data_IF_877465599965
#
_entry.id   IF_877465599965
#
_cell.length_a   1.000
_cell.length_b   1.000
_cell.length_c   1.000
_cell.angle_alpha   90.00
_cell.angle_beta   90.00
_cell.angle_gamma   90.00
#
_symmetry.space_group_name_H-M   'P 1'
#
loop_
_entity.id
_entity.type
_entity.pdbx_description
1 polymer ?
#
# COMPACT_ATOMS: atom_id res chain seq x y z
N UNK A 1 -26.97 -10.22 -13.43
CA UNK A 1 -28.05 -9.66 -12.71
C UNK A 1 -29.43 -9.04 -12.93
N UNK A 2 -28.74 -7.94 -14.24
CA UNK A 2 -30.59 -8.01 -14.90
C UNK A 2 -31.45 -8.55 -15.71
N UNK A 3 -30.64 -9.91 -16.27
CA UNK A 3 -31.23 -11.14 -16.86
C UNK A 3 -32.05 -12.04 -15.95
N UNK A 4 -31.16 -12.47 -14.37
CA UNK A 4 -31.12 -13.26 -13.77
C UNK A 4 -32.73 -12.57 -12.92
N UNK A 5 -32.79 -10.78 -12.43
CA UNK A 5 -33.93 -10.71 -12.21
C UNK A 5 -35.37 -10.46 -13.24
N UNK A 6 -35.08 -10.69 -14.85
CA UNK A 6 -36.74 -10.94 -15.51
C UNK A 6 -36.85 -12.37 -15.56
N UNK A 7 -35.50 -13.04 -15.28
CA UNK A 7 -36.38 -14.48 -15.43
C UNK A 7 -35.32 -15.61 -14.38
N UNK A 8 -36.23 -16.11 -13.67
CA UNK A 8 -35.84 -17.00 -12.62
C UNK A 8 -35.07 -18.66 -13.56
N UNK A 9 -35.19 -18.43 -14.39
CA UNK A 9 -34.51 -19.89 -15.80
C UNK A 9 -33.04 -19.17 -16.15
N UNK A 10 -32.99 -17.81 -15.97
CA UNK A 10 -31.30 -17.37 -16.45
C UNK A 10 -30.19 -18.12 -15.48
N UNK A 11 -29.12 -18.21 -16.61
CA UNK A 11 -27.96 -18.67 -16.25
C UNK A 11 -27.23 -18.74 -15.26
N UNK A 12 -27.37 -17.39 -15.13
CA UNK A 12 -26.60 -16.20 -14.01
C UNK A 12 -27.06 -16.29 -12.92
N UNK A 13 -28.33 -17.07 -12.52
CA UNK A 13 -29.46 -16.56 -11.77
C UNK A 13 -28.86 -17.24 -10.14
N UNK A 14 -27.78 -18.46 -10.45
CA UNK A 14 -27.34 -18.69 -9.90
C UNK A 14 -25.88 -18.20 -9.19
N UNK A 15 -25.25 -17.11 -9.57
CA UNK A 15 -24.15 -16.39 -9.27
C UNK A 15 -24.21 -15.09 -8.75
N UNK A 16 -25.53 -14.89 -7.81
CA UNK A 16 -25.92 -14.32 -6.65
C UNK A 16 -26.95 -14.86 -5.64
N UNK A 17 -26.51 -14.37 -4.34
CA UNK A 17 -27.21 -14.61 -3.24
C UNK A 17 -28.61 -13.75 -3.67
N UNK A 18 -29.87 -14.70 -3.38
CA UNK A 18 -31.25 -13.75 -3.22
C UNK A 18 -31.64 -14.24 -2.04
N UNK A 19 -32.33 -12.69 -1.75
CA UNK A 19 -32.89 -12.76 -0.61
C UNK A 19 -33.85 -11.31 -0.27
N UNK A 20 -35.70 -12.12 0.17
CA UNK A 20 -36.93 -11.27 -0.07
C UNK A 20 -36.39 -10.11 1.48
N UNK A 21 -35.68 -10.36 1.97
CA UNK A 21 -35.58 -9.39 3.40
C UNK A 21 -35.00 -7.97 3.15
N UNK A 22 -34.39 -8.11 2.19
CA UNK A 22 -33.46 -6.77 1.54
C UNK A 22 -34.47 -6.20 0.21
N UNK A 23 -34.47 -4.77 0.48
CA UNK A 23 -35.22 -3.91 -0.39
C UNK A 23 -35.14 -4.38 -1.93
N UNK A 24 -34.35 -5.08 -2.61
CA UNK A 24 -34.16 -5.13 -4.42
C UNK A 24 -33.84 -6.23 -4.39
N UNK A 25 -34.44 -7.42 -3.15
CA UNK A 25 -34.51 -8.65 -3.60
C UNK A 25 -33.38 -9.70 -3.82
N UNK A 26 -31.71 -9.08 -3.46
CA UNK A 26 -30.63 -9.78 -3.46
C UNK A 26 -29.47 -9.26 -2.65
N UNK A 27 -28.79 -9.99 -2.61
CA UNK A 27 -27.42 -9.34 -1.37
C UNK A 27 -26.40 -8.72 -2.21
N UNK A 28 -25.98 -7.04 -1.80
CA UNK A 28 -24.87 -6.57 -2.05
C UNK A 28 -23.97 -6.34 -1.09
N UNK A 29 -23.25 -6.20 -2.08
CA UNK A 29 -21.81 -5.61 -1.21
C UNK A 29 -22.08 -3.71 -0.45
N UNK A 30 -22.36 -4.17 0.86
CA UNK A 30 -22.86 -3.17 2.29
C UNK A 30 -24.13 -2.97 1.71
N UNK A 31 -24.81 -3.49 1.11
CA UNK A 31 -26.54 -3.73 1.12
C UNK A 31 -26.96 -2.37 -0.32
N UNK A 32 -26.07 -1.92 -1.10
CA UNK A 32 -25.92 -1.82 -2.36
C UNK A 32 -26.42 -2.58 -3.64
N UNK A 33 -27.34 -1.66 -3.86
CA UNK A 33 -27.84 -2.81 -5.04
C UNK A 33 -27.20 -2.15 -6.50
N UNK A 34 -26.37 -1.30 -6.51
CA UNK A 34 -25.79 -1.52 -8.01
C UNK A 34 -24.49 -2.48 -7.64
N UNK A 35 -24.29 -3.39 -6.49
CA UNK A 35 -23.20 -4.08 -6.47
C UNK A 35 -23.46 -5.32 -5.53
N UNK A 36 -24.11 -6.17 -6.76
CA UNK A 36 -24.57 -7.38 -6.10
C UNK A 36 -23.54 -8.47 -6.09
N UNK A 37 -23.84 -8.85 -4.39
CA UNK A 37 -23.30 -9.82 -4.61
C UNK A 37 -22.73 -11.22 -5.23
N UNK A 38 -21.30 -11.44 -5.41
CA UNK A 38 -21.14 -13.12 -6.26
C UNK A 38 -20.92 -14.17 -5.15
N UNK A 39 -21.84 -15.33 -6.06
CA UNK A 39 -22.18 -16.45 -5.16
C UNK A 39 -20.92 -17.61 -5.41
N UNK A 40 -19.98 -17.77 -4.95
CA UNK A 40 -18.63 -18.78 -5.26
C UNK A 40 -18.90 -20.40 -5.17
N UNK A 41 -20.64 -20.62 -4.50
CA UNK A 41 -20.80 -22.23 -4.34
C UNK A 41 -21.27 -22.42 -5.85
N UNK A 42 -21.46 -21.06 -7.00
CA UNK A 42 -21.87 -21.73 -8.21
C UNK A 42 -20.83 -22.07 -8.90
N UNK A 43 -20.65 -23.53 -9.25
CA UNK A 43 -19.54 -23.93 -10.18
C UNK A 43 -18.93 -23.12 -11.43
N UNK A 44 -20.25 -22.71 -11.92
CA UNK A 44 -20.28 -21.82 -13.50
C UNK A 44 -19.92 -20.56 -13.06
N UNK A 45 -19.91 -20.39 -11.83
CA UNK A 45 -19.30 -19.10 -11.16
C UNK A 45 -17.79 -19.41 -11.34
N UNK A 46 -17.45 -20.02 -10.99
CA UNK A 46 -15.78 -20.54 -10.62
C UNK A 46 -15.26 -20.44 -11.87
N UNK A 47 -15.94 -21.39 -12.86
CA UNK A 47 -15.51 -21.59 -14.17
C UNK A 47 -15.30 -20.63 -14.98
N UNK A 48 -15.87 -19.43 -14.46
CA UNK A 48 -16.37 -17.98 -15.39
C UNK A 48 -15.40 -17.06 -15.13
N UNK A 49 -14.94 -17.24 -13.42
CA UNK A 49 -14.12 -16.46 -13.01
C UNK A 49 -12.80 -16.94 -12.98
N UNK A 50 -12.25 -17.83 -12.53
CA UNK A 50 -10.88 -18.22 -13.04
C UNK A 50 -10.47 -19.95 -13.06
N UNK A 51 -11.56 -21.07 -13.06
CA UNK A 51 -11.41 -22.06 -13.26
C UNK A 51 -11.48 -22.61 -14.43
N UNK A 52 -11.91 -21.93 -15.74
CA UNK A 52 -12.15 -22.58 -16.88
C UNK A 52 -11.49 -21.79 -18.12
N UNK A 53 -11.63 -22.92 -19.12
CA UNK A 53 -9.79 -21.88 -20.01
C UNK A 53 -9.89 -20.58 -20.57
N UNK A 54 -11.65 -20.22 -20.76
CA UNK A 54 -11.35 -18.99 -21.16
C UNK A 54 -11.88 -18.04 -19.73
N UNK A 55 -11.71 -18.48 -18.68
CA UNK A 55 -12.04 -17.52 -17.81
C UNK A 55 -11.50 -15.87 -17.38
N UNK A 56 -12.38 -15.29 -17.08
CA UNK A 56 -11.94 -13.69 -16.91
C UNK A 56 -10.30 -13.48 -16.11
N UNK A 57 -9.75 -14.12 -15.26
CA UNK A 57 -8.65 -14.12 -15.00
C UNK A 57 -7.43 -14.36 -16.01
N UNK A 58 -7.37 -15.74 -16.03
CA UNK A 58 -6.61 -16.33 -17.83
C UNK A 58 -6.80 -15.32 -18.88
N UNK A 59 -7.90 -14.81 -19.06
CA UNK A 59 -8.00 -14.03 -20.54
C UNK A 59 -7.45 -12.78 -20.29
N UNK A 60 -7.41 -11.91 -19.24
CA UNK A 60 -6.60 -11.01 -19.42
C UNK A 60 -5.10 -11.22 -19.01
N UNK A 61 -4.38 -11.81 -18.43
CA UNK A 61 -3.07 -12.51 -18.62
C UNK A 61 -2.90 -13.34 -19.64
N UNK A 62 -3.64 -13.59 -20.73
CA UNK A 62 -3.22 -14.32 -21.71
C UNK A 62 -2.30 -13.63 -22.66
N UNK A 63 -1.40 -14.24 -23.68
CA UNK A 63 -0.43 -13.07 -24.99
C UNK A 63 -0.97 -12.11 -25.79
N UNK A 64 -2.75 -12.04 -25.88
CA UNK A 64 -2.89 -11.28 -26.54
C UNK A 64 -3.61 -9.82 -25.59
N UNK A 65 -3.77 -9.88 -24.32
CA UNK A 65 -3.77 -8.46 -23.66
C UNK A 65 -2.55 -8.57 -22.71
N UNK A 66 -1.83 -9.02 -22.25
CA UNK A 66 -0.76 -9.14 -22.17
C UNK A 66 -0.36 -8.58 -20.02
N UNK A 67 -1.52 -8.47 -19.49
CA UNK A 67 -1.62 -8.07 -18.25
C UNK A 67 -0.85 -8.55 -17.63
N UNK A 68 0.23 -7.54 -16.81
CA UNK A 68 1.23 -8.19 -15.54
C UNK A 68 0.65 -8.69 -14.41
N UNK A 69 -0.57 -8.64 -13.65
CA UNK A 69 -1.25 -8.89 -12.76
C UNK A 69 -2.59 -8.70 -12.48
N UNK A 70 -2.76 -9.10 -11.15
CA UNK A 70 -4.24 -8.59 -10.92
C UNK A 70 -4.04 -7.85 -9.48
N UNK A 71 -4.98 -6.77 -9.01
CA UNK A 71 -5.35 -6.12 -8.16
C UNK A 71 -7.06 -6.78 -7.50
N UNK A 72 -7.08 -7.53 -6.91
CA UNK A 72 -8.61 -8.16 -6.39
C UNK A 72 -9.14 -6.81 -5.28
N UNK A 73 -10.08 -6.29 -6.08
CA UNK A 73 -10.83 -5.86 -5.03
C UNK A 73 -11.74 -6.46 -3.85
N UNK A 74 -11.84 -5.69 -2.91
CA UNK A 74 -12.42 -6.03 -1.54
C UNK A 74 -11.75 -7.90 -1.20
N UNK A 75 -10.47 -7.96 -1.67
CA UNK A 75 -10.21 -9.38 -1.53
C UNK A 75 -10.63 -10.30 -0.21
N UNK A 76 -10.42 -9.60 0.81
CA UNK A 76 -10.54 -9.84 2.13
C UNK A 76 -12.14 -10.72 2.48
N UNK A 77 -13.20 -9.67 1.45
CA UNK A 77 -14.35 -10.04 1.60
C UNK A 77 -14.74 -11.02 0.19
N UNK A 78 -13.84 -11.20 -0.41
CA UNK A 78 -13.98 -12.29 -1.94
C UNK A 78 -14.55 -13.46 -1.51
N UNK A 79 -15.55 -13.89 -2.16
CA UNK A 79 -16.05 -15.87 -0.91
C UNK A 79 -16.74 -15.68 -0.08
N UNK A 80 -16.94 -14.39 0.38
CA UNK A 80 -17.20 -14.80 2.22
C UNK A 80 -18.91 -14.30 2.20
N UNK A 81 -20.17 -14.63 2.61
CA UNK A 81 -21.69 -13.98 3.32
C UNK A 81 -21.74 -15.15 3.64
N UNK A 82 -22.34 -14.40 5.33
CA UNK A 82 -23.24 -15.24 5.92
C UNK A 82 -22.43 -16.95 6.95
N UNK A 83 -22.74 -18.01 6.38
CA UNK A 83 -22.01 -19.05 6.96
C UNK A 83 -21.12 -19.66 5.46
N UNK A 84 -21.47 -19.05 4.32
CA UNK A 84 -20.79 -19.36 3.25
C UNK A 84 -18.82 -18.09 3.16
N UNK A 85 -17.92 -18.97 3.66
CA UNK A 85 -16.81 -18.80 3.45
C UNK A 85 -15.71 -20.06 2.90
N UNK A 86 -16.00 -19.18 1.37
CA UNK A 86 -15.10 -19.73 0.20
C UNK A 86 -13.64 -19.15 -0.08
N UNK A 87 -13.45 -17.53 1.13
CA UNK A 87 -12.39 -17.15 0.48
C UNK A 87 -11.15 -17.83 0.30
N UNK A 88 -10.37 -18.87 1.02
CA UNK A 88 -9.21 -19.50 0.57
C UNK A 88 -9.34 -20.50 -0.43
N UNK A 89 -10.48 -20.77 -0.75
CA UNK A 89 -10.80 -22.10 -1.90
C UNK A 89 -10.76 -20.36 -3.36
N UNK A 90 -11.26 -19.22 -3.17
CA UNK A 90 -11.36 -18.48 -4.47
C UNK A 90 -10.05 -17.79 -4.49
N UNK A 91 -9.41 -17.78 -3.32
CA UNK A 91 -7.92 -17.45 -3.09
C UNK A 91 -6.94 -17.95 -4.20
N UNK A 92 -6.87 -19.49 -3.77
CA UNK A 92 -5.97 -20.21 -4.28
C UNK A 92 -6.19 -20.80 -5.51
N UNK A 93 -8.00 -20.62 -6.12
CA UNK A 93 -8.16 -20.69 -7.17
C UNK A 93 -7.70 -19.73 -8.51
N UNK A 94 -8.08 -18.64 -8.03
CA UNK A 94 -7.23 -17.27 -8.79
C UNK A 94 -5.62 -17.80 -8.68
N UNK A 95 -5.09 -17.92 -7.72
CA UNK A 95 -4.03 -18.34 -8.45
C UNK A 95 -3.17 -19.25 -8.80
N UNK A 96 -3.46 -20.04 -8.86
CA UNK A 96 -3.30 -21.46 -9.86
C UNK A 96 -4.12 -21.21 -10.64
N UNK A 97 -4.63 -20.34 -11.13
CA UNK A 97 -5.21 -20.17 -12.82
C UNK A 97 -4.05 -19.20 -13.26
N UNK A 98 -3.82 -18.16 -12.50
CA UNK A 98 -3.01 -16.93 -12.54
C UNK A 98 -1.35 -18.30 -13.06
N UNK A 99 -0.93 -18.55 -11.94
CA UNK A 99 0.54 -19.66 -12.39
C UNK A 99 0.32 -20.60 -13.44
N UNK A 100 -0.93 -20.90 -14.28
CA UNK A 100 -1.44 -21.56 -15.11
C UNK A 100 -0.92 -21.27 -16.69
N UNK A 101 -1.07 -19.32 -16.51
CA UNK A 101 -1.06 -19.30 -17.63
C UNK A 101 0.41 -18.04 -18.02
N UNK A 102 0.44 -17.10 -16.53
CA UNK A 102 1.40 -16.78 -16.21
C UNK A 102 2.22 -16.28 -14.85
N UNK A 103 3.11 -17.44 -14.84
CA UNK A 103 3.82 -17.58 -13.64
C UNK A 103 4.44 -16.21 -12.72
N UNK A 104 5.00 -15.54 -13.19
CA UNK A 104 5.51 -14.16 -13.14
C UNK A 104 4.73 -13.11 -12.50
N UNK A 105 3.01 -13.58 -13.44
CA UNK A 105 2.15 -12.66 -13.16
C UNK A 105 1.74 -11.68 -11.55
N UNK A 106 1.74 -10.62 -10.86
CA UNK A 106 1.32 -10.59 -9.84
C UNK A 106 0.40 -9.97 -9.24
N UNK A 107 -0.26 -10.80 -7.82
CA UNK A 107 -1.54 -10.98 -7.62
C UNK A 107 -1.53 -10.32 -6.00
N UNK A 108 -2.60 -9.10 -5.72
CA UNK A 108 -2.81 -8.33 -5.04
C UNK A 108 -3.79 -7.97 -4.52
N UNK A 109 -4.09 -8.39 -3.34
CA UNK A 109 -5.45 -7.87 -2.96
C UNK A 109 -5.46 -6.91 -2.20
N UNK A 110 -7.08 -6.50 -2.30
CA UNK A 110 -7.16 -5.01 -1.42
C UNK A 110 -7.57 -6.07 -0.22
N UNK A 111 -6.65 -5.53 1.22
CA UNK A 111 -6.94 -5.99 2.13
C UNK A 111 -6.66 -5.09 3.48
N UNK A 112 -8.27 -4.67 3.73
CA UNK A 112 -8.50 -3.60 4.68
C UNK A 112 -8.77 -4.16 6.24
N UNK A 113 -8.57 -5.49 6.25
CA UNK A 113 -8.74 -6.00 7.29
C UNK A 113 -8.19 -7.49 7.39
N UNK A 114 -6.90 -6.75 8.01
CA UNK A 114 -5.72 -7.83 8.45
C UNK A 114 -5.50 -9.29 8.80
N UNK A 115 -6.22 -10.06 8.00
CA UNK A 115 -5.52 -11.63 8.57
C UNK A 115 -4.79 -11.89 8.04
N UNK A 116 -3.82 -12.28 9.20
CA UNK A 116 -2.38 -13.33 8.65
C UNK A 116 -2.35 -14.23 7.55
N UNK A 117 -3.18 -15.16 7.76
CA UNK A 117 -3.55 -16.36 6.59
C UNK A 117 -3.76 -16.01 5.09
N UNK A 118 -4.10 -14.77 5.31
CA UNK A 118 -4.48 -14.23 3.90
C UNK A 118 -3.47 -13.61 3.18
N UNK A 119 -2.12 -14.13 3.53
CA UNK A 119 -0.54 -13.42 3.58
C UNK A 119 0.36 -14.48 3.72
N UNK A 120 0.06 -15.99 3.91
CA UNK A 120 1.28 -16.79 3.76
C UNK A 120 2.45 -16.93 2.82
N UNK A 121 1.24 -16.82 1.30
CA UNK A 121 2.48 -16.25 0.28
C UNK A 121 1.96 -17.71 -0.58
N UNK A 122 0.67 -18.37 -0.11
CA UNK A 122 0.14 -19.42 -0.81
C UNK A 122 -1.16 -18.94 -1.82
N UNK A 123 -1.58 -18.04 -1.30
CA UNK A 123 -2.20 -17.21 -1.80
C UNK A 123 -2.37 -16.18 -2.44
N UNK A 124 -2.65 -14.99 -2.33
CA UNK A 124 -1.80 -13.88 -2.52
C UNK A 124 -1.09 -13.52 -2.62
N UNK A 125 -0.21 -12.58 -3.53
CA UNK A 125 1.23 -12.40 -3.33
C UNK A 125 1.98 -11.93 -2.02
N UNK A 126 0.55 -10.58 -2.43
CA UNK A 126 0.70 -9.35 -1.29
C UNK A 126 -0.73 -8.60 -1.35
N UNK A 127 -0.63 -7.59 -0.32
CA UNK A 127 -1.98 -6.71 -0.10
C UNK A 127 -1.52 -5.71 -0.69
N UNK A 128 -2.61 -4.81 -0.63
CA UNK A 128 -2.55 -3.29 -0.44
C UNK A 128 -1.89 -3.21 1.13
N UNK A 129 -0.59 -2.70 1.72
CA UNK A 129 -0.38 -2.55 2.75
C UNK A 129 -0.44 -1.57 3.53
N UNK A 130 -2.11 -1.57 3.40
CA UNK A 130 -2.94 -0.38 4.49
C UNK A 130 -2.86 -0.88 6.29
N UNK A 131 -2.53 -2.02 6.32
CA UNK A 131 -2.24 -2.02 8.46
C UNK A 131 -0.82 -1.99 8.35
N UNK A 132 0.28 -2.53 7.68
CA UNK A 132 1.69 -2.81 7.70
C UNK A 132 2.09 -1.43 7.75
N UNK A 133 1.37 -0.21 6.74
CA UNK A 133 2.40 0.75 6.45
C UNK A 133 1.28 1.79 6.31
N UNK A 134 1.04 2.55 5.62
CA UNK A 134 -0.33 3.50 5.37
C UNK A 134 -1.15 3.59 6.53
N UNK A 135 -1.88 2.88 7.20
CA UNK A 135 -2.33 3.52 8.78
C UNK A 135 -1.35 4.13 9.79
N UNK A 136 -0.43 3.10 9.93
CA UNK A 136 0.32 3.38 10.72
C UNK A 136 1.51 4.71 10.74
N UNK A 137 1.70 4.48 9.42
CA UNK A 137 2.34 5.78 9.00
C UNK A 137 1.52 7.80 9.31
N UNK A 138 0.65 7.35 8.88
CA UNK A 138 -0.82 8.57 8.83
C UNK A 138 -0.82 8.53 10.17
N UNK A 139 -1.02 7.95 11.14
CA UNK A 139 -1.06 7.89 12.58
C UNK A 139 -0.14 8.79 12.97
N UNK A 140 1.31 8.54 12.80
CA UNK A 140 2.65 9.29 13.03
C UNK A 140 2.91 10.56 12.62
N UNK A 141 2.33 10.58 10.67
CA UNK A 141 2.87 11.69 10.26
C UNK A 141 1.62 13.27 9.83
N UNK A 142 0.30 12.87 10.52
CA UNK A 142 -0.73 13.44 10.45
C UNK A 142 -0.90 14.57 11.47
N UNK A 143 -0.88 16.02 10.39
CA UNK A 143 -0.95 17.09 10.91
C UNK A 143 -2.39 17.82 10.53
N UNK A 144 -3.66 17.12 10.23
CA UNK A 144 -4.63 17.37 9.94
C UNK A 144 -5.72 16.61 10.92
N UNK A 145 -6.27 17.10 12.21
CA UNK A 145 -6.85 16.15 12.89
C UNK A 145 -8.62 16.24 12.46
N UNK A 146 -9.00 17.23 11.20
CA UNK A 146 -10.04 17.04 10.70
C UNK A 146 -10.32 15.95 9.80
N UNK A 147 -9.43 15.41 9.38
CA UNK A 147 -9.20 14.75 8.04
C UNK A 147 -10.17 13.66 8.18
N UNK A 148 -11.52 13.20 7.07
CA UNK A 148 -12.37 12.70 6.58
C UNK A 148 -13.57 12.31 7.58
N UNK A 149 -13.74 14.08 8.34
CA UNK A 149 -14.77 14.00 9.02
C UNK A 149 -14.69 13.31 10.78
N UNK A 150 -13.27 13.07 11.13
CA UNK A 150 -13.09 12.54 12.37
C UNK A 150 -12.66 11.26 12.15
N UNK A 151 -12.14 11.02 13.90
CA UNK A 151 -11.60 9.20 13.90
C UNK A 151 -13.01 8.43 13.23
N UNK A 152 -12.86 7.21 12.50
CA UNK A 152 -13.76 6.72 12.00
C UNK A 152 -15.23 7.47 11.77
N UNK A 153 -15.53 8.71 11.24
CA UNK A 153 -16.57 9.33 11.74
C UNK A 153 -16.97 10.19 12.80
N UNK A 154 -16.45 9.83 13.80
CA UNK A 154 -16.90 10.15 15.34
C UNK A 154 -16.15 11.70 15.35
N UNK A 155 -16.54 12.75 15.89
CA UNK A 155 -16.31 13.82 15.97
C UNK A 155 -15.14 14.00 17.19
N UNK A 156 -14.25 13.25 16.95
CA UNK A 156 -13.03 13.27 17.58
C UNK A 156 -11.47 13.40 16.70
N UNK A 157 -10.36 14.16 17.03
CA UNK A 157 -9.50 14.15 16.18
C UNK A 157 -8.81 12.56 15.98
N UNK A 158 -8.08 12.63 14.92
CA UNK A 158 -7.43 11.08 14.70
C UNK A 158 -6.32 11.15 15.69
N UNK A 159 -5.88 9.81 16.57
CA UNK A 159 -5.10 9.75 17.21
C UNK A 159 -3.48 9.92 16.73
N UNK A 160 -2.83 10.62 17.19
CA UNK A 160 -1.45 10.54 16.94
C UNK A 160 -0.57 9.84 18.03
N UNK A 161 0.42 9.01 16.97
CA UNK A 161 1.25 8.33 17.65
C UNK A 161 2.87 8.57 17.50
N UNK A 162 3.46 7.78 18.41
CA UNK A 162 4.97 8.39 18.28
C UNK A 162 5.61 6.88 17.28
N UNK A 163 6.99 7.54 17.17
CA UNK A 163 7.67 6.84 16.22
C UNK A 163 7.17 5.22 16.99
N UNK A 164 8.14 5.37 17.84
CA UNK A 164 7.82 4.09 18.69
C UNK A 164 6.67 3.03 18.90
N UNK A 165 5.53 3.90 18.45
CA UNK A 165 4.35 2.85 17.94
C UNK A 165 4.01 2.57 17.40
N UNK A 166 4.50 3.77 16.00
CA UNK A 166 4.46 3.17 14.32
C UNK A 166 5.93 2.34 14.30
N UNK A 167 6.40 2.11 14.62
CA UNK A 167 7.94 0.87 14.36
C UNK A 167 7.20 -0.35 15.22
N UNK A 168 6.70 -0.58 16.15
CA UNK A 168 5.92 -1.70 16.54
C UNK A 168 5.28 -2.02 16.18
N UNK A 169 3.83 -1.32 15.55
CA UNK A 169 2.70 -1.88 14.61
C UNK A 169 3.53 -2.23 13.27
N UNK A 170 4.31 -1.88 12.63
CA UNK A 170 5.13 -2.27 10.89
C UNK A 170 5.89 -3.50 11.74
N UNK A 171 6.61 -3.65 13.10
CA UNK A 171 6.66 -5.27 13.62
C UNK A 171 5.96 -6.41 13.40
N UNK A 172 4.96 -5.71 14.23
CA UNK A 172 3.94 -6.52 14.67
C UNK A 172 3.42 -7.30 13.23
N UNK A 173 2.84 -6.17 12.41
CA UNK A 173 2.57 -6.63 11.01
C UNK A 173 4.12 -7.99 10.34
N UNK A 174 4.78 -7.52 9.78
CA UNK A 174 5.42 -8.08 9.32
C UNK A 174 5.90 -9.21 10.19
N UNK A 175 6.29 -9.60 11.07
CA UNK A 175 6.38 -10.23 12.25
C UNK A 175 5.21 -11.52 12.09
N UNK A 176 4.29 -11.10 11.23
CA UNK A 176 3.03 -12.47 11.04
C UNK A 176 2.89 -13.12 10.17
N UNK A 177 3.77 -12.53 8.88
CA UNK A 177 3.82 -12.60 6.94
C UNK A 177 5.07 -13.39 6.95
N UNK A 178 4.98 -13.96 6.24
CA UNK A 178 6.60 -14.65 5.11
C UNK A 178 7.25 -13.03 5.00
N UNK A 179 8.08 -13.03 4.76
CA UNK A 179 9.13 -12.04 3.97
C UNK A 179 8.47 -12.21 2.80
N UNK A 180 8.52 -12.97 1.59
CA UNK A 180 8.08 -12.67 0.09
C UNK A 180 6.84 -12.43 0.34
N UNK A 181 5.75 -12.54 1.23
CA UNK A 181 4.25 -11.31 0.91
C UNK A 181 4.67 -10.30 1.30
N UNK A 182 5.40 -9.77 2.27
CA UNK A 182 6.03 -8.14 2.52
C UNK A 182 6.25 -7.69 1.18
N UNK A 183 7.43 -8.28 0.91
CA UNK A 183 7.85 -7.36 -0.39
C UNK A 183 7.14 -7.52 -1.51
N UNK A 184 6.26 -8.21 -1.52
CA UNK A 184 4.91 -8.47 -2.77
C UNK A 184 3.81 -7.65 -2.35
N UNK A 185 3.87 -6.86 -1.61
CA UNK A 185 2.53 -6.23 -0.93
C UNK A 185 2.71 -4.57 -1.40
N UNK A 186 2.05 -4.32 -1.48
CA UNK A 186 2.08 -2.24 -2.49
C UNK A 186 1.95 -1.89 -1.03
N UNK A 187 3.03 -0.91 -0.82
CA UNK A 187 3.53 -0.06 -0.59
C UNK A 187 2.77 1.70 -0.69
N UNK A 188 1.86 2.02 -0.29
CA UNK A 188 1.73 3.42 -0.41
C UNK A 188 0.88 4.63 0.42
N UNK A 189 0.73 5.41 0.22
CA UNK A 189 1.03 6.74 1.27
C UNK A 189 -0.76 7.00 1.57
N UNK A 190 -1.64 7.14 0.25
CA UNK A 190 -3.14 6.81 0.10
C UNK A 190 -3.48 6.21 -1.07
N UNK A 191 -4.68 6.19 -1.42
CA UNK A 191 -5.37 5.50 -2.71
C UNK A 191 -7.05 6.62 -3.37
N UNK A 192 -7.53 5.99 -4.12
CA UNK A 192 -8.81 6.67 -4.31
C UNK A 192 -9.76 5.96 -3.37
N UNK A 193 -9.57 5.54 -2.25
CA UNK A 193 -10.63 4.98 -0.88
C UNK A 193 -10.05 5.95 0.67
N UNK A 194 -9.13 6.96 0.40
CA UNK A 194 -8.70 7.38 1.32
C UNK A 194 -8.62 9.04 1.01
N UNK A 195 -8.26 9.87 2.02
CA UNK A 195 -7.46 10.92 1.71
C UNK A 195 -6.35 10.73 1.19
N UNK A 196 -5.54 12.23 0.36
CA UNK A 196 -4.41 12.33 -0.19
C UNK A 196 -3.34 12.64 0.86
N UNK A 197 -2.37 12.33 0.47
CA UNK A 197 -1.18 12.56 1.84
C UNK A 197 -0.54 13.91 1.74
N UNK A 198 -0.73 14.58 0.59
CA UNK A 198 -0.64 16.08 0.85
C UNK A 198 -1.83 16.74 1.92
N UNK A 199 -2.96 16.62 1.81
CA UNK A 199 -4.29 16.74 2.73
C UNK A 199 -3.87 16.49 4.30
N UNK A 200 -3.51 14.62 4.37
CA UNK A 200 -3.06 14.47 5.76
C UNK A 200 -2.03 15.11 6.55
N UNK A 201 -0.87 15.77 5.93
CA UNK A 201 -0.27 16.54 6.56
C UNK A 201 -0.29 17.75 6.01
N UNK A 202 -1.40 18.02 6.14
CA UNK A 202 -2.32 19.70 6.09
C UNK A 202 -1.30 21.06 5.00
N UNK A 203 -0.97 19.92 3.77
CA UNK A 203 -0.29 20.79 3.23
C UNK A 203 1.19 21.09 3.21
N UNK A 204 1.73 20.64 4.54
CA UNK A 204 3.12 20.42 4.52
C UNK A 204 3.94 19.74 3.10
N UNK A 205 4.66 20.46 2.80
CA UNK A 205 5.35 19.89 1.60
C UNK A 205 6.45 19.12 2.23
N UNK A 206 7.35 19.17 2.92
CA UNK A 206 8.41 18.66 3.55
C UNK A 206 7.96 17.20 4.06
N UNK A 207 6.70 17.41 5.48
CA UNK A 207 6.21 16.07 5.43
C UNK A 207 5.95 15.10 4.60
N UNK A 208 5.27 15.66 3.60
CA UNK A 208 4.80 14.76 2.54
C UNK A 208 6.07 13.91 1.96
N UNK A 209 7.60 14.60 1.64
CA UNK A 209 8.48 14.28 1.10
C UNK A 209 9.00 13.11 2.09
N UNK A 210 9.20 13.75 3.08
CA UNK A 210 9.52 12.31 3.66
C UNK A 210 8.62 11.50 3.73
N UNK A 211 7.24 10.90 3.81
CA UNK A 211 6.66 10.30 3.64
C UNK A 211 6.56 9.42 2.43
N UNK A 212 6.76 10.35 1.33
CA UNK A 212 7.72 9.50 -0.41
C UNK A 212 9.21 8.61 -0.13
N UNK A 213 9.76 9.40 0.95
CA UNK A 213 10.82 9.00 1.05
C UNK A 213 10.73 7.62 1.71
N UNK A 214 10.14 7.42 3.03
CA UNK A 214 9.50 6.55 3.49
C UNK A 214 9.04 4.87 2.93
N UNK A 215 8.02 5.72 2.13
CA UNK A 215 7.02 4.61 0.85
C UNK A 215 8.69 3.87 -0.19
N UNK A 216 9.03 5.14 -0.98
CA UNK A 216 10.08 4.77 -1.63
C UNK A 216 11.73 3.46 -1.07
N UNK A 217 11.80 3.84 0.41
CA UNK A 217 12.83 2.80 0.74
C UNK A 217 12.79 1.97 1.85
N UNK A 218 11.28 1.55 1.71
CA UNK A 218 10.65 0.41 2.88
C UNK A 218 10.66 -0.76 1.77
N UNK A 219 10.61 -1.76 2.27
CA UNK A 219 10.45 -2.94 2.20
C UNK A 219 8.96 -3.39 1.13
N UNK A 220 8.67 -3.35 0.19
CA UNK A 220 7.50 -3.73 -0.42
C UNK A 220 7.86 -2.82 -2.14
N UNK A 221 6.01 -3.05 -2.85
CA UNK A 221 6.34 -2.35 -4.05
C UNK A 221 5.64 -0.83 -4.18
N UNK A 222 6.43 0.03 -3.85
CA UNK A 222 5.93 1.54 -4.19
C UNK A 222 4.59 1.97 -4.67
N UNK A 223 4.10 1.99 -4.62
CA UNK A 223 2.56 2.62 -5.20
C UNK A 223 2.37 4.40 -5.22
N UNK A 224 2.48 5.04 -5.31
CA UNK A 224 1.90 6.53 -5.63
C UNK A 224 1.01 6.45 -6.36
N UNK A 225 -0.17 7.11 -5.59
CA UNK A 225 -1.17 7.72 -6.29
C UNK A 225 -0.96 8.86 -7.01
N UNK A 226 -1.81 8.22 -8.05
CA UNK A 226 -1.95 9.56 -9.59
C UNK A 226 -1.76 10.68 -8.76
N UNK A 227 -0.97 11.76 -9.28
CA UNK A 227 -1.29 13.16 -8.55
C UNK A 227 -0.52 13.35 -7.34
N UNK A 228 -0.24 12.80 -6.56
CA UNK A 228 0.89 12.71 -5.80
C UNK A 228 2.38 13.33 -5.39
N UNK A 229 2.93 12.73 -6.69
CA UNK A 229 3.78 13.58 -7.05
C UNK A 229 4.24 14.86 -7.54
N UNK A 230 2.80 15.38 -7.78
CA UNK A 230 2.74 16.88 -7.87
C UNK A 230 2.25 17.68 -6.97
N UNK A 231 2.20 16.88 -5.88
CA UNK A 231 1.42 17.61 -4.46
C UNK A 231 0.33 17.82 -4.07
N UNK A 232 -0.95 17.00 -5.11
CA UNK A 232 -2.25 17.54 -5.48
C UNK A 232 -3.14 17.00 -3.54
N UNK A 233 -4.18 17.53 -3.71
CA UNK A 233 -4.77 17.65 -2.21
C UNK A 233 -5.86 16.78 -2.51
N UNK A 234 -6.62 16.71 -1.24
CA UNK A 234 -7.96 15.68 -1.83
C UNK A 234 -8.30 14.84 -0.42
N UNK A 235 -9.48 15.28 0.23
CA UNK A 235 -9.75 14.75 1.37
C UNK A 235 -10.65 13.43 1.59
N UNK A 236 -11.43 13.04 1.20
CA UNK A 236 -11.83 11.70 0.93
C UNK A 236 -12.72 11.99 -0.46
N UNK A 237 -13.39 10.43 -0.86
CA UNK A 237 -14.47 9.89 -1.72
C UNK A 237 -13.82 10.85 -3.03
N UNK A 238 -15.10 11.47 -3.70
CA UNK A 238 -14.77 11.98 -5.37
C UNK A 238 -13.77 12.99 -4.61
N UNK A 239 -13.08 13.55 -3.60
CA UNK A 239 -12.26 14.71 -3.78
C UNK A 239 -11.27 14.56 -3.54
N UNK A 240 -10.74 13.12 -3.08
CA UNK A 240 -9.19 12.23 -3.19
C UNK A 240 -8.99 11.84 -4.32
N UNK A 241 -10.16 11.65 -5.67
CA UNK A 241 -10.29 11.16 -7.11
C UNK A 241 -10.16 12.95 -7.74
N UNK A 242 -9.74 14.06 -7.66
CA UNK A 242 -9.64 15.47 -8.55
C UNK A 242 -9.20 14.71 -9.66
N UNK A 243 -9.49 15.41 -11.14
CA UNK A 243 -8.58 15.16 -11.90
C UNK A 243 -7.84 16.20 -12.10
N UNK A 244 -6.58 15.22 -12.94
CA UNK A 244 -4.99 16.13 -13.14
C UNK A 244 -5.57 16.75 -14.23
N UNK A 245 -4.97 18.22 -14.08
CA UNK A 245 -4.82 19.46 -15.34
C UNK A 245 -3.79 19.05 -15.86
N UNK A 246 -3.67 18.43 -17.33
CA UNK A 246 -2.58 17.99 -18.24
C UNK A 246 -2.03 19.35 -19.11
N UNK A 247 -3.13 19.97 -19.44
CA UNK A 247 -3.19 21.14 -20.58
C UNK A 247 -2.56 22.36 -19.83
N UNK A 248 -2.90 22.57 -18.68
CA UNK A 248 -2.54 23.70 -17.69
C UNK A 248 -1.60 22.80 -16.72
N UNK A 249 -0.50 23.20 -16.56
CA UNK A 249 0.78 22.64 -15.30
C UNK A 249 1.11 23.72 -14.52
N UNK A 250 0.41 24.76 -14.04
CA UNK A 250 1.05 25.71 -13.70
C UNK A 250 1.05 25.46 -11.90
N UNK A 251 -0.25 24.57 -11.90
CA UNK A 251 -0.53 24.32 -10.66
C UNK A 251 -0.23 23.08 -10.25
N UNK A 252 1.19 22.46 -10.90
CA UNK A 252 2.25 21.44 -10.17
C UNK A 252 3.09 22.00 -9.07
N UNK A 253 3.36 20.88 -8.32
CA UNK A 253 4.83 21.37 -7.36
C UNK A 253 5.83 20.69 -8.37
N UNK A 254 6.54 21.65 -9.63
CA UNK A 254 8.27 21.13 -9.96
C UNK A 254 9.16 20.42 -9.30
N UNK A 255 8.96 21.34 -8.33
CA UNK A 255 10.32 20.86 -7.05
C UNK A 255 9.93 19.44 -6.56
N UNK A 256 8.70 19.73 -6.00
CA UNK A 256 8.54 18.42 -5.48
C UNK A 256 8.69 17.14 -6.25
N UNK A 257 8.11 17.24 -7.68
CA UNK A 257 8.28 16.55 -8.61
C UNK A 257 9.58 15.93 -9.03
N UNK A 258 10.20 16.87 -9.04
CA UNK A 258 12.15 16.49 -9.20
C UNK A 258 12.36 15.87 -8.22
N UNK A 259 12.07 16.27 -6.74
CA UNK A 259 12.73 15.11 -5.71
C UNK A 259 12.20 14.22 -5.63
N UNK A 260 10.67 13.65 -5.50
CA UNK A 260 10.05 12.51 -6.29
C UNK A 260 10.89 11.50 -7.26
N UNK A 261 11.23 11.54 -8.28
CA UNK A 261 11.89 11.33 -9.08
C UNK A 261 13.68 10.79 -8.60
N UNK A 262 13.83 11.55 -8.16
CA UNK A 262 15.28 11.47 -7.91
C UNK A 262 15.10 10.67 -6.33
N UNK A 263 14.41 10.25 -5.66
CA UNK A 263 14.17 8.95 -5.00
C UNK A 263 13.49 7.81 -5.28
N UNK A 264 12.86 7.56 -6.82
CA UNK A 264 12.31 6.90 -7.26
C UNK A 264 13.54 6.01 -7.96
N UNK A 265 14.52 7.39 -8.34
CA UNK A 265 15.64 6.64 -9.35
C UNK A 265 17.15 6.08 -8.44
N UNK A 266 16.71 6.52 -7.02
CA UNK A 266 17.34 6.13 -5.75
C UNK A 266 16.76 4.25 -5.57
N UNK A 267 16.05 3.87 -5.79
CA UNK A 267 14.99 3.08 -5.73
C UNK A 267 14.82 2.03 -6.60
N UNK A 268 15.16 2.08 -7.69
CA UNK A 268 15.57 1.50 -8.79
C UNK A 268 17.16 1.22 -9.28
N UNK A 269 18.19 2.14 -8.06
CA UNK A 269 19.20 1.83 -8.74
C UNK A 269 20.41 1.29 -7.85
N UNK A 270 19.98 1.39 -6.43
CA UNK A 270 20.51 1.11 -5.10
C UNK A 270 19.83 -0.30 -4.92
N UNK A 271 20.73 -1.48 -5.07
CA UNK A 271 20.85 -2.76 -4.66
C UNK A 271 19.87 -3.03 -3.24
N UNK A 272 20.77 -2.16 -1.64
CA UNK A 272 19.91 -2.11 -0.29
C UNK A 272 18.82 -1.95 -0.88
N UNK A 273 18.15 -0.65 -1.39
CA UNK A 273 16.49 -0.74 -1.69
C UNK A 273 16.03 -1.75 -2.28
N UNK A 274 16.42 -1.95 -3.44
CA UNK A 274 16.07 -3.31 -4.04
C UNK A 274 15.94 -4.53 -3.64
N UNK A 275 16.89 -5.31 -3.09
CA UNK A 275 16.78 -6.47 -2.69
C UNK A 275 17.23 -6.95 -0.87
N UNK A 276 17.20 -5.40 -0.26
CA UNK A 276 18.28 -5.35 0.87
C UNK A 276 17.02 -6.50 1.97
N UNK A 277 16.70 -6.37 2.79
CA UNK A 277 16.62 -6.67 4.29
C UNK A 277 16.15 -5.09 4.99
N UNK A 278 15.30 -5.16 5.94
CA UNK A 278 15.15 -4.29 7.23
C UNK A 278 15.87 -4.33 8.67
N UNK A 279 16.78 -3.34 9.25
CA UNK A 279 16.94 -3.40 10.38
C UNK A 279 17.02 -2.00 10.89
N UNK A 280 16.10 -1.60 11.56
CA UNK A 280 15.95 -0.72 12.78
C UNK A 280 17.19 -0.41 13.29
N UNK A 281 17.86 1.16 12.91
CA UNK A 281 18.88 1.52 13.93
C UNK A 281 18.15 2.13 15.29
N UNK A 282 17.52 3.37 15.48
CA UNK A 282 16.78 4.30 16.47
C UNK A 282 15.19 4.24 15.75
N UNK A 283 14.66 4.81 17.04
CA UNK A 283 12.99 4.91 16.65
C UNK A 283 12.88 5.72 17.73
N UNK A 284 12.75 6.91 17.56
CA UNK A 284 12.31 7.79 18.27
C UNK A 284 10.77 8.65 17.80
N UNK A 285 10.44 9.59 18.74
CA UNK A 285 9.04 9.85 19.04
C UNK A 285 8.57 10.65 17.64
N UNK A 286 9.79 11.47 17.09
CA UNK A 286 9.84 12.39 15.61
C UNK A 286 10.45 12.02 14.61
N UNK A 287 11.15 11.05 14.89
CA UNK A 287 12.28 9.91 13.95
C UNK A 287 12.33 8.62 14.01
N UNK A 288 12.65 8.23 12.97
CA UNK A 288 12.91 6.90 12.54
C UNK A 288 14.38 6.54 11.97
N UNK A 289 15.21 5.30 11.90
CA UNK A 289 16.53 5.07 11.24
C UNK A 289 16.35 3.61 11.00
N UNK A 290 16.94 3.30 9.41
CA UNK A 290 16.74 2.19 9.63
C UNK A 290 17.73 1.35 8.48
N UNK A 291 17.99 0.20 8.18
CA UNK A 291 19.24 -0.09 7.40
C UNK A 291 18.51 -0.92 5.97
N UNK A 292 18.86 -0.90 4.93
CA UNK A 292 18.59 -1.16 4.20
C UNK A 292 19.66 -2.45 3.56
N UNK A 293 19.66 -3.64 3.69
CA UNK A 293 20.99 -4.12 3.38
C UNK A 293 21.27 -5.50 2.74
N UNK A 294 21.58 -5.71 1.14
CA UNK A 294 21.64 -6.47 0.55
C UNK A 294 23.05 -7.41 0.58
N UNK A 295 23.63 -8.40 0.44
CA UNK A 295 24.84 -8.76 0.22
C UNK A 295 25.94 -7.98 -0.62
N UNK A 296 25.35 -6.68 -1.63
CA UNK A 296 26.39 -5.75 -2.09
C UNK A 296 26.44 -4.63 -1.90
N UNK A 297 25.40 -3.90 -0.86
CA UNK A 297 24.95 -2.52 -0.67
C UNK A 297 24.52 -2.98 1.13
N UNK A 298 24.88 -1.57 1.82
CA UNK A 298 24.15 -1.05 3.05
C UNK A 298 23.67 0.47 3.17
N UNK A 299 22.53 0.63 2.95
CA UNK A 299 22.33 1.78 3.02
C UNK A 299 21.20 2.56 4.37
N UNK A 300 21.69 3.35 5.24
CA UNK A 300 20.39 3.63 6.14
C UNK A 300 20.08 5.26 5.81
N UNK A 301 18.83 4.92 6.05
CA UNK A 301 17.74 5.99 5.49
C UNK A 301 17.61 6.11 6.99
N UNK A 302 16.85 7.80 7.38
CA UNK A 302 16.28 8.61 8.11
C UNK A 302 15.33 8.92 7.42
N UNK A 303 14.39 9.17 8.42
CA UNK A 303 13.51 9.82 8.18
C UNK A 303 12.35 10.65 9.40
N UNK A 304 12.14 12.02 9.81
CA UNK A 304 11.37 12.71 10.31
C UNK A 304 10.53 13.69 10.05
N UNK A 305 9.12 13.42 10.65
CA UNK A 305 8.18 13.49 10.46
C UNK A 305 7.88 15.65 10.80
N UNK A 306 9.02 15.66 11.71
CA UNK A 306 8.91 17.24 11.69
C UNK A 306 10.40 17.97 12.27
N UNK A 307 10.40 19.12 12.69
CA UNK A 307 11.89 19.84 13.21
C UNK A 307 12.38 18.70 14.22
N UNK A 308 13.79 18.28 13.91
CA UNK A 308 14.80 17.90 14.57
C UNK A 308 16.08 17.93 14.34
N UNK A 309 16.68 18.09 16.06
CA UNK A 309 18.09 18.49 16.09
C UNK A 309 18.44 17.04 16.98
N UNK A 310 19.37 16.28 16.43
CA UNK A 310 20.03 14.55 16.58
C UNK A 310 21.39 14.35 15.96
N UNK A 311 22.41 13.24 16.78
CA UNK A 311 23.47 12.95 16.09
C UNK A 311 22.84 11.56 16.55
N UNK A 312 23.48 10.69 14.82
CA UNK A 312 23.07 9.11 14.64
C UNK A 312 24.76 8.75 15.08
N UNK A 313 25.18 7.93 16.01
CA UNK A 313 26.25 7.12 16.13
C UNK A 313 26.33 6.02 15.59
N UNK A 314 26.90 6.01 14.48
CA UNK A 314 27.67 4.78 13.46
C UNK A 314 28.31 3.74 14.08
N UNK A 315 29.51 4.21 15.13
CA UNK A 315 30.27 3.60 15.50
C UNK A 315 30.07 2.46 16.31
N UNK A 316 28.47 2.31 16.96
CA UNK A 316 27.56 1.82 17.95
C UNK A 316 27.47 0.21 16.81
N UNK A 317 26.99 0.46 15.93
CA UNK A 317 26.90 -0.59 14.85
C UNK A 317 28.02 -1.24 13.68
N UNK A 318 29.17 -0.23 14.42
CA UNK A 318 30.63 -1.04 13.72
C UNK A 318 30.23 -0.18 12.34
N UNK A 319 30.02 0.90 11.75
CA UNK A 319 29.21 1.30 10.59
C UNK A 319 30.18 2.75 10.44
N UNK A 320 30.51 3.23 9.06
CA UNK A 320 30.66 4.51 8.48
C UNK A 320 29.83 4.82 7.26
N UNK A 321 29.49 6.04 7.22
CA UNK A 321 29.06 6.89 6.31
C UNK A 321 30.26 6.98 4.85
N UNK A 322 29.88 6.01 3.47
CA UNK A 322 30.77 6.02 2.52
C UNK A 322 30.41 7.58 1.85
N UNK A 323 28.95 7.53 1.31
CA UNK A 323 28.71 8.41 0.45
C UNK A 323 27.22 9.06 1.13
N UNK A 324 26.84 10.02 0.55
CA UNK A 324 25.60 11.14 0.59
C UNK A 324 25.16 10.40 -0.92
N UNK A 325 23.55 9.66 -0.58
CA UNK A 325 23.19 9.67 -1.58
C UNK A 325 21.57 10.64 -1.80
N UNK A 326 21.46 10.64 -0.63
CA UNK A 326 20.25 11.98 -0.74
C UNK A 326 20.06 12.75 0.75
N UNK A 327 19.86 13.91 0.66
CA UNK A 327 19.28 14.42 1.81
C UNK A 327 20.71 15.59 2.39
N UNK A 328 20.41 15.85 3.38
CA UNK A 328 22.34 16.34 4.08
C UNK A 328 23.58 15.44 4.15
N UNK A 329 24.06 16.58 4.02
CA UNK A 329 26.05 15.77 3.27
C UNK A 329 25.97 14.94 5.17
N UNK A 330 26.60 13.75 4.89
CA UNK A 330 27.43 13.32 6.28
C UNK A 330 28.82 12.69 5.43
N UNK A 331 29.51 12.38 6.61
CA UNK A 331 30.62 11.54 6.05
C UNK A 331 31.57 10.29 7.56
N UNK A 332 32.02 9.93 7.56
CA UNK A 332 32.45 8.96 8.67
C UNK A 332 31.50 8.65 9.75
N UNK A 333 31.83 8.40 10.99
CA UNK A 333 31.34 7.66 12.14
C UNK A 333 29.94 8.23 12.65
N UNK A 334 29.76 9.35 12.62
CA UNK A 334 28.23 10.05 13.17
C UNK A 334 27.84 10.99 11.74
N UNK A 335 26.08 11.00 12.25
CA UNK A 335 25.42 11.81 11.19
C UNK A 335 24.73 13.17 11.80
N UNK A 336 25.14 14.22 11.70
CA UNK A 336 24.48 15.17 12.20
C UNK A 336 23.26 15.79 11.80
N UNK A 337 21.79 15.72 12.20
CA UNK A 337 21.02 15.98 11.57
C UNK A 337 20.34 17.23 12.50
N UNK A 338 20.08 18.49 11.71
CA UNK A 338 20.00 19.99 12.21
C UNK A 338 18.81 20.27 11.07
N UNK A 339 17.11 20.33 11.46
CA UNK A 339 16.18 20.57 10.57
C UNK A 339 15.23 21.23 11.16
N UNK A 340 14.82 22.57 10.79
CA UNK A 340 13.47 23.22 11.31
C UNK A 340 12.24 22.76 10.90
N UNK A 341 12.13 21.10 10.15
CA UNK A 341 10.87 21.03 9.50
C UNK A 341 11.21 19.05 9.31
N UNK A 342 10.55 18.84 8.51
CA UNK A 342 10.32 17.41 8.30
C UNK A 342 11.93 16.78 7.55
N UNK A 343 12.08 15.61 7.60
CA UNK A 343 13.64 15.59 6.92
C UNK A 343 13.72 14.40 6.58
N UNK A 344 14.74 14.08 5.37
CA UNK A 344 15.19 12.53 5.40
C UNK A 344 16.51 12.75 4.82
N UNK A 345 17.26 11.56 4.97
CA UNK A 345 18.27 11.31 4.49
C UNK A 345 18.88 9.99 4.15
N UNK A 346 19.74 9.24 3.00
CA UNK A 346 20.05 8.06 2.43
C UNK A 346 21.36 8.27 2.02
N UNK A 347 22.07 7.26 2.97
CA UNK A 347 23.73 7.42 2.58
C UNK A 347 24.12 5.49 3.06
N UNK A 348 24.89 5.17 1.81
CA UNK A 348 25.67 4.26 1.69
C UNK A 348 26.60 4.71 3.58
N UNK A 349 26.60 3.46 3.68
CA UNK A 349 27.45 2.92 4.93
C UNK A 349 28.07 1.58 4.95
N UNK A 350 29.32 1.77 5.68
CA UNK A 350 30.56 0.26 5.03
C UNK A 350 30.59 -0.28 6.92
N UNK A 351 31.19 -1.12 6.86
CA UNK A 351 31.67 -1.64 7.77
C UNK A 351 33.34 -1.34 7.91
#
# INVERSE_FOLDING_TARGET
MQRSLKSKKAKEREFFYWDKSVKHGYEGWWGLASLPKLNYNSKKLRELMYEGKNSIVKKWLSPKYGMSGWRIDVGNMTGRLGEDDLHDQVMHGIRTAMDEVKPDAWLVAENGDFVASDLDGFGWHGAMNYQGFMRPLWNWMNQNSSIGGGFQGLPFEMPKISGKSLVASMVQFNSSIPWRSLVASMVLLDSHDTARMRTVVNGDRKAHLSAMAAMLTYPGVPSIFAGDEIGLEGSWGEDSRRTINWEDRSGWDHDFLAEVKKLIELRRTQDGLIEGGLRWVAVEDNFICYLRESNKQSLLVFISRKAVRTEIDLGEYGLKVVKTLYGPDADGGSIKIDSDGATQGIWEVKS
#
